data_IF_531440541696
#
_entry.id   IF_531440541696
#
_cell.length_a   1.000
_cell.length_b   1.000
_cell.length_c   1.000
_cell.angle_alpha   90.00
_cell.angle_beta   90.00
_cell.angle_gamma   90.00
#
_symmetry.space_group_name_H-M   'P 1'
#
loop_
_entity.id
_entity.type
_entity.pdbx_description
1 polymer ?
#
# COMPACT_ATOMS: atom_id res chain seq x y z
N UNK A 1 -7.93 12.22 0.76
CA UNK A 1 -8.55 10.83 0.65
C UNK A 1 -7.69 10.67 -0.68
N UNK A 2 -7.56 11.51 -1.87
CA UNK A 2 -6.89 11.46 -3.49
C UNK A 2 -6.43 12.79 -3.52
N UNK A 3 -4.87 12.18 -4.00
CA UNK A 3 -3.92 13.14 -4.35
C UNK A 3 -2.88 12.67 -6.09
N UNK A 4 -2.71 13.30 -5.94
CA UNK A 4 -1.88 12.97 -7.63
C UNK A 4 -2.43 12.40 -9.04
N UNK A 5 -1.92 11.57 -9.38
CA UNK A 5 -2.57 11.42 -10.96
C UNK A 5 -2.58 10.05 -11.05
N UNK A 6 -3.26 9.49 -11.88
CA UNK A 6 -3.15 8.05 -12.33
C UNK A 6 -4.93 7.35 -12.20
N UNK A 7 -4.87 6.22 -11.79
CA UNK A 7 -6.01 5.50 -11.40
C UNK A 7 -6.38 6.14 -9.92
N UNK A 8 -7.76 6.00 -9.21
CA UNK A 8 -8.34 5.88 -7.90
C UNK A 8 -7.50 5.13 -7.32
N UNK A 9 -7.09 3.90 -7.47
CA UNK A 9 -6.13 3.38 -6.64
C UNK A 9 -4.56 4.22 -6.35
N UNK A 10 -4.20 4.42 -7.64
CA UNK A 10 -2.80 4.89 -7.43
C UNK A 10 -2.83 6.77 -6.74
N UNK A 11 -4.05 7.26 -7.08
CA UNK A 11 -4.40 8.52 -6.02
C UNK A 11 -4.42 8.21 -4.56
N UNK A 12 -4.95 7.48 -4.25
CA UNK A 12 -5.10 6.91 -2.86
C UNK A 12 -3.74 6.64 -2.21
N UNK A 13 -3.15 5.71 -2.93
CA UNK A 13 -1.50 5.39 -2.70
C UNK A 13 -1.13 6.30 -2.18
N UNK A 14 -1.11 7.51 -3.29
CA UNK A 14 -0.06 9.00 -3.31
C UNK A 14 -0.38 9.83 -2.10
N UNK A 15 -1.93 9.87 -1.95
CA UNK A 15 -2.03 10.44 -0.56
C UNK A 15 -2.05 9.42 0.48
N UNK A 16 -1.60 8.28 0.69
CA UNK A 16 -2.06 7.53 1.64
C UNK A 16 -0.42 8.01 2.05
N UNK A 17 0.93 7.94 1.48
CA UNK A 17 2.14 7.85 1.47
C UNK A 17 2.73 9.15 1.89
N UNK A 18 1.99 10.40 0.92
CA UNK A 18 2.22 11.38 1.72
C UNK A 18 1.41 12.30 2.95
N UNK A 19 0.47 11.58 3.40
CA UNK A 19 0.09 11.39 4.95
C UNK A 19 1.15 10.80 5.93
N UNK A 20 1.82 9.76 5.57
CA UNK A 20 2.95 9.20 6.50
C UNK A 20 4.14 10.02 6.32
N UNK A 21 4.81 10.47 5.24
CA UNK A 21 5.48 11.40 4.76
C UNK A 21 5.70 12.90 6.09
N UNK A 22 4.41 13.35 5.86
CA UNK A 22 3.68 14.18 7.00
C UNK A 22 4.02 14.10 8.42
N UNK A 23 3.15 13.11 8.34
CA UNK A 23 3.67 12.61 10.23
C UNK A 23 5.13 12.03 10.36
N UNK A 24 5.81 11.61 9.83
CA UNK A 24 7.54 11.16 10.26
C UNK A 24 7.88 13.01 10.32
N UNK A 25 7.59 13.93 9.31
CA UNK A 25 8.10 15.16 9.52
C UNK A 25 7.43 16.46 10.66
N UNK A 26 6.08 15.78 11.27
CA UNK A 26 5.72 16.24 12.68
C UNK A 26 6.68 15.39 13.71
N UNK A 27 6.68 14.27 13.91
CA UNK A 27 7.32 13.51 14.66
C UNK A 27 8.73 12.73 14.76
N UNK A 28 9.71 13.90 14.38
CA UNK A 28 11.47 13.19 14.05
C UNK A 28 11.61 11.81 14.45
N UNK A 29 11.06 12.09 16.46
CA UNK A 29 11.47 10.75 16.88
C UNK A 29 10.51 9.51 16.48
N UNK A 30 9.65 9.44 16.11
CA UNK A 30 8.80 8.52 15.89
C UNK A 30 9.44 7.75 14.40
N UNK A 31 9.92 6.29 14.68
CA UNK A 31 10.37 6.10 13.34
C UNK A 31 9.04 5.45 12.23
N UNK A 32 9.40 4.90 11.10
CA UNK A 32 8.22 4.59 10.39
C UNK A 32 7.48 3.49 10.72
N UNK A 33 8.23 2.45 11.41
CA UNK A 33 7.27 0.78 11.60
C UNK A 33 6.79 1.22 12.91
N UNK A 34 6.66 2.25 13.65
CA UNK A 34 5.68 2.61 14.73
C UNK A 34 4.59 3.19 13.83
N UNK A 35 4.13 3.67 12.49
CA UNK A 35 3.44 4.07 11.87
C UNK A 35 1.98 3.24 12.18
N UNK A 36 0.65 3.53 11.23
CA UNK A 36 0.23 2.54 10.30
C UNK A 36 -0.52 3.22 9.61
N UNK A 37 -0.37 2.38 8.44
CA UNK A 37 -1.61 2.79 7.38
C UNK A 37 -2.27 1.75 6.99
N UNK A 38 -3.35 2.01 6.84
CA UNK A 38 -4.26 0.95 5.82
C UNK A 38 -3.50 0.51 4.78
N UNK A 39 -3.91 -1.20 4.87
CA UNK A 39 -2.77 -1.86 3.64
C UNK A 39 -3.79 -2.44 2.78
N UNK A 40 -3.63 -3.40 2.29
CA UNK A 40 -4.82 -3.86 1.13
C UNK A 40 -5.92 -4.32 1.77
N UNK A 41 -6.97 -3.49 1.27
CA UNK A 41 -8.49 -3.88 1.44
C UNK A 41 -8.97 -4.26 0.09
N UNK A 42 -9.27 -5.54 -0.29
CA UNK A 42 -9.56 -5.62 -1.60
C UNK A 42 -11.08 -6.64 -1.53
N UNK A 43 -11.96 -5.84 -1.52
CA UNK A 43 -13.50 -6.15 -1.51
C UNK A 43 -14.52 -5.20 -1.99
N UNK A 44 -15.82 -6.06 -2.77
CA UNK A 44 -16.88 -4.78 -2.99
C UNK A 44 -17.83 -4.53 -1.97
N UNK A 45 -17.62 -4.17 -1.29
CA UNK A 45 -17.96 -3.48 0.39
C UNK A 45 -17.84 -2.44 0.90
N UNK A 46 -18.37 -1.60 1.42
CA UNK A 46 -17.75 -0.11 1.93
C UNK A 46 -16.95 0.48 1.34
N UNK A 47 -16.11 1.69 1.74
CA UNK A 47 -15.20 2.06 1.15
C UNK A 47 -14.57 1.72 -0.01
N UNK A 48 -13.86 0.07 -0.06
CA UNK A 48 -13.26 -0.44 -0.59
C UNK A 48 -13.97 -0.89 -2.02
N UNK A 49 -15.37 -0.49 -2.55
CA UNK A 49 -15.98 -0.76 -3.40
C UNK A 49 -15.83 0.80 -4.03
N UNK A 50 -15.34 1.16 -3.45
CA UNK A 50 -15.56 3.61 -3.69
C UNK A 50 -14.20 3.27 -4.54
N UNK A 51 -13.43 2.97 -4.04
CA UNK A 51 -11.59 3.03 -3.84
C UNK A 51 -11.41 2.22 -5.33
N UNK A 52 -11.87 1.16 -5.76
CA UNK A 52 -11.59 0.32 -6.05
C UNK A 52 -12.37 0.11 -7.79
N UNK A 53 -11.95 0.63 -8.85
CA UNK A 53 -12.50 0.09 -10.14
C UNK A 53 -12.12 -1.02 -10.54
N UNK A 54 -12.68 -1.80 -9.94
CA UNK A 54 -12.54 -3.43 -10.25
C UNK A 54 -12.70 -3.90 -11.78
N UNK A 55 -13.41 -2.94 -12.39
CA UNK A 55 -13.92 -3.22 -13.83
C UNK A 55 -12.59 -2.67 -15.16
N UNK A 56 -11.71 -1.46 -14.22
CA UNK A 56 -10.71 -1.04 -14.69
C UNK A 56 -9.79 -1.63 -15.66
N UNK A 57 -9.65 -1.22 -16.88
CA UNK A 57 -8.13 -1.50 -17.48
C UNK A 57 -7.25 -1.66 -16.74
N UNK A 58 -6.18 -2.47 -16.08
CA UNK A 58 -5.06 -2.55 -15.10
C UNK A 58 -5.38 -2.80 -13.66
N UNK A 59 -6.68 -2.99 -13.32
CA UNK A 59 -7.03 -3.05 -11.73
C UNK A 59 -6.12 -4.13 -11.08
N UNK A 60 -5.47 -5.23 -12.17
CA UNK A 60 -4.46 -5.80 -11.85
C UNK A 60 -3.17 -5.24 -11.30
N UNK A 61 -2.97 -4.44 -12.14
CA UNK A 61 -1.61 -3.68 -11.32
C UNK A 61 -1.49 -3.14 -10.70
N UNK A 62 -2.84 -1.88 -10.45
CA UNK A 62 -2.88 -1.19 -9.07
C UNK A 62 -3.12 -2.40 -7.90
N UNK A 63 -4.05 -3.28 -7.99
CA UNK A 63 -3.62 -4.30 -6.97
C UNK A 63 -2.16 -4.84 -6.92
N UNK A 64 -1.16 -4.89 -7.59
CA UNK A 64 0.15 -5.37 -7.88
C UNK A 64 0.74 -4.09 -6.51
N UNK A 65 0.46 -3.25 -7.07
CA UNK A 65 1.21 -1.85 -6.30
C UNK A 65 0.89 -1.53 -5.01
N UNK A 66 -0.36 -1.79 -4.81
CA UNK A 66 -0.76 -1.82 -3.68
C UNK A 66 -0.34 -3.06 -2.26
N UNK A 67 -0.56 -4.08 -2.73
CA UNK A 67 0.52 -5.37 -2.30
C UNK A 67 1.96 -4.97 -2.10
N UNK A 68 2.70 -4.70 -2.88
CA UNK A 68 4.01 -4.11 -3.03
C UNK A 68 4.50 -3.19 -1.78
N UNK A 69 3.38 -2.18 -1.82
CA UNK A 69 3.87 -0.70 -1.04
C UNK A 69 2.80 -1.40 0.55
N UNK A 70 1.99 -2.31 0.58
CA UNK A 70 1.51 -2.69 1.68
C UNK A 70 2.97 -3.27 2.37
N UNK A 71 3.79 -4.98 2.22
CA UNK A 71 4.74 -5.13 2.41
C UNK A 71 6.31 -4.71 2.44
N UNK A 72 6.52 -3.20 1.55
CA UNK A 72 7.62 -2.95 1.63
C UNK A 72 7.85 -1.35 1.99
N UNK A 73 6.89 -0.55 2.26
CA UNK A 73 6.67 0.62 2.89
C UNK A 73 7.94 0.99 3.91
N UNK A 74 7.97 -0.37 4.90
CA UNK A 74 8.44 -0.26 6.24
C UNK A 74 7.37 0.29 7.46
N UNK A 75 6.07 0.43 7.06
CA UNK A 75 5.37 0.49 8.12
C UNK A 75 5.09 -0.89 8.85
N UNK A 76 5.18 -1.09 10.17
CA UNK A 76 5.31 -2.29 10.98
C UNK A 76 4.15 -2.56 11.25
N UNK A 77 2.79 -2.09 10.86
CA UNK A 77 1.34 -2.22 11.03
C UNK A 77 0.98 -3.23 9.73
N UNK A 78 0.34 -4.32 9.32
CA UNK A 78 0.01 -4.66 8.72
C UNK A 78 -1.43 -5.25 8.40
N UNK A 79 -2.69 -4.56 7.86
CA UNK A 79 -3.49 -5.39 8.06
C UNK A 79 -3.94 -5.56 6.62
N UNK A 80 -4.27 -7.10 6.40
CA UNK A 80 -4.89 -7.68 5.09
C UNK A 80 -6.14 -7.78 5.24
N UNK A 81 -6.99 -7.31 4.22
CA UNK A 81 -8.30 -7.78 3.70
C UNK A 81 -8.68 -7.98 2.96
N UNK A 82 -8.99 -9.35 2.46
CA UNK A 82 -9.24 -10.11 0.95
C UNK A 82 -10.39 -10.56 1.26
N UNK A 83 -11.36 -10.07 0.39
CA UNK A 83 -12.84 -11.05 0.12
C UNK A 83 -12.54 -12.28 -0.91
N UNK A 84 -12.65 -13.69 -0.70
CA UNK A 84 -11.94 -14.45 -1.02
C UNK A 84 -11.85 -14.56 -2.91
N UNK A 85 -13.86 -14.45 -2.73
CA UNK A 85 -14.41 -14.94 -3.58
C UNK A 85 -13.67 -14.30 -5.18
N UNK A 86 -13.43 -12.87 -4.78
CA UNK A 86 -12.37 -11.67 -5.65
C UNK A 86 -11.16 -12.25 -6.12
N UNK A 87 -10.66 -12.99 -5.68
CA UNK A 87 -9.10 -13.69 -5.36
C UNK A 87 -8.83 -14.67 -6.65
N UNK A 88 -8.00 -14.46 -8.01
CA UNK A 88 -7.62 -14.89 -9.16
C UNK A 88 -6.36 -15.22 -8.90
N UNK A 89 -5.74 -16.40 -9.30
CA UNK A 89 -4.71 -16.85 -9.44
C UNK A 89 -3.41 -15.75 -8.87
N UNK A 90 -3.43 -15.01 -10.01
CA UNK A 90 -2.48 -13.73 -10.05
C UNK A 90 -2.50 -12.96 -9.02
N UNK A 91 -3.72 -12.83 -8.50
CA UNK A 91 -3.70 -11.81 -7.40
C UNK A 91 -2.67 -12.92 -6.05
N UNK A 92 -3.15 -14.24 -5.81
CA UNK A 92 -2.14 -15.24 -4.90
C UNK A 92 -0.98 -15.11 -5.02
N UNK A 93 -0.71 -15.05 -6.40
CA UNK A 93 0.75 -15.41 -6.94
C UNK A 93 1.74 -13.88 -6.38
N UNK A 94 0.96 -12.39 -6.73
CA UNK A 94 1.43 -11.46 -6.24
C UNK A 94 1.58 -11.33 -4.87
N UNK A 95 0.65 -11.52 -4.16
CA UNK A 95 0.43 -11.48 -2.78
C UNK A 95 1.73 -12.74 -2.21
N UNK A 96 1.60 -14.05 -2.61
CA UNK A 96 2.50 -14.82 -1.82
C UNK A 96 4.48 -14.49 -2.40
N UNK A 97 4.78 -13.76 -3.87
CA UNK A 97 5.50 -12.97 -4.25
C UNK A 97 6.31 -11.88 -2.72
N UNK A 98 5.23 -11.03 -2.85
CA UNK A 98 5.71 -9.78 -1.88
C UNK A 98 5.61 -10.14 -0.54
N UNK A 99 4.80 -10.86 -0.14
CA UNK A 99 4.94 -11.79 1.41
C UNK A 99 5.86 -12.46 1.55
N UNK A 100 6.42 -13.49 0.63
CA UNK A 100 7.71 -14.09 0.63
C UNK A 100 9.18 -12.92 0.89
N UNK A 101 9.39 -12.31 -0.34
CA UNK A 101 10.08 -11.44 -0.26
C UNK A 101 10.30 -10.54 1.15
N UNK A 102 9.50 -10.03 1.82
CA UNK A 102 9.51 -9.52 3.23
C UNK A 102 9.76 -10.04 3.93
N UNK A 103 9.27 -11.31 4.41
CA UNK A 103 9.74 -11.95 5.39
C UNK A 103 10.99 -12.65 5.18
N UNK A 104 11.82 -12.60 3.73
CA UNK A 104 13.04 -12.80 3.55
C UNK A 104 14.21 -11.94 4.45
N UNK A 105 13.68 -10.57 3.65
CA UNK A 105 14.34 -9.36 4.57
C UNK A 105 13.93 -8.78 5.51
N UNK A 106 12.93 -9.35 6.62
CA UNK A 106 12.39 -8.79 7.48
C UNK A 106 13.96 -7.75 8.27
N UNK A 107 14.69 -8.15 8.34
CA UNK A 107 15.71 -7.58 9.16
C UNK A 107 16.10 -6.19 8.44
N UNK A 108 16.04 -6.07 6.96
CA UNK A 108 16.05 -4.70 6.68
C UNK A 108 15.16 -4.46 6.51
N UNK A 109 13.66 -4.37 6.66
CA UNK A 109 12.65 -3.68 6.56
C UNK A 109 12.42 -2.96 7.90
N UNK A 110 12.88 -3.32 8.88
CA UNK A 110 13.29 -2.70 10.26
C UNK A 110 13.57 -1.65 10.07
N UNK A 111 14.90 -1.06 9.33
CA UNK A 111 15.35 0.10 9.27
C UNK A 111 15.00 0.88 8.05
N UNK A 112 14.02 0.72 7.28
CA UNK A 112 13.66 1.34 6.08
C UNK A 112 13.11 2.85 5.59
N UNK A 113 14.15 3.34 5.00
CA UNK A 113 13.99 4.64 4.85
C UNK A 113 13.28 5.19 3.69
N UNK A 114 12.41 6.04 3.41
CA UNK A 114 11.51 6.71 2.06
C UNK A 114 13.05 7.99 1.32
N UNK A 115 12.98 7.49 0.27
CA UNK A 115 13.50 8.56 -0.45
C UNK A 115 13.11 8.96 -1.74
N UNK A 116 13.18 10.13 -2.80
CA UNK A 116 12.78 10.38 -3.49
C UNK A 116 11.65 11.79 -3.10
N UNK A 117 11.69 12.55 -2.30
CA UNK A 117 11.00 13.55 -2.01
C UNK A 117 9.06 13.37 -1.56
N UNK A 118 8.16 13.96 -2.16
CA UNK A 118 7.07 14.22 -1.60
C UNK A 118 6.42 13.33 -2.59
N UNK A 119 5.36 12.21 -2.47
CA UNK A 119 4.75 11.79 -3.27
C UNK A 119 3.47 12.51 -3.70
N UNK A 120 2.97 13.90 -3.31
CA UNK A 120 2.28 14.46 -4.01
C UNK A 120 2.76 15.78 -4.60
N UNK A 121 3.90 15.70 -4.83
CA UNK A 121 4.45 16.88 -6.21
C UNK A 121 5.02 16.28 -7.27
N UNK A 122 4.91 14.82 -7.35
CA UNK A 122 5.60 14.01 -8.40
C UNK A 122 7.56 14.24 -7.91
#
# INVERSE_FOLDING_TARGET
GLEGEGSTRERWLTFRDASVLRALRRGPTFPLPALMQHGVVWSRVGMAADLWDKSAPGVLEDFRKEVLTFFLSGVGLQELYLQLELMGPRHWDMLAEAAAFARRHAELLRDAHWIGGNPGHG
#
